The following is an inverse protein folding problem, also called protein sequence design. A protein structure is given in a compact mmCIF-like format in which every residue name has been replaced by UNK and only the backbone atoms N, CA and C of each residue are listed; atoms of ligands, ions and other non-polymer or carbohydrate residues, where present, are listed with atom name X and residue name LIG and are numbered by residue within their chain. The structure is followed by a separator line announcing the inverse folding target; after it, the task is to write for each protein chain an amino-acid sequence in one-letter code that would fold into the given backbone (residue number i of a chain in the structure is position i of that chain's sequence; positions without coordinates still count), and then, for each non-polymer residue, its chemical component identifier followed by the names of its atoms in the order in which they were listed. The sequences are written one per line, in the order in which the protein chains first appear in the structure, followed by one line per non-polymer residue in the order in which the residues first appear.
data_IF_401016006590
#
_entry.id   IF_401016006590
#
_cell.length_a   1.000
_cell.length_b   1.000
_cell.length_c   1.000
_cell.angle_alpha   90.00
_cell.angle_beta   90.00
_cell.angle_gamma   90.00
#
_symmetry.space_group_name_H-M   'P 1'
#
loop_
_entity.id
_entity.type
_entity.pdbx_description
1 polymer ?
#
# COMPACT_ATOMS: atom_id res chain seq x y z
N UNK A 1 12.49 1.96 -4.71
CA UNK A 1 13.90 2.32 -5.65
C UNK A 1 14.78 2.46 -4.94
N UNK A 2 14.94 3.00 -3.85
CA UNK A 2 16.37 3.09 -2.94
C UNK A 2 16.76 1.83 -2.86
N UNK A 3 15.93 0.76 -2.43
CA UNK A 3 16.12 -0.47 -1.69
C UNK A 3 16.11 -1.55 -3.57
N UNK A 4 16.31 -0.71 -4.33
CA UNK A 4 17.04 -1.80 -5.49
C UNK A 4 15.88 -2.51 -5.98
N UNK A 5 14.52 -2.33 -5.41
CA UNK A 5 13.18 -2.82 -6.31
C UNK A 5 12.88 -1.36 -7.89
N UNK A 6 13.11 -2.46 -8.75
CA UNK A 6 11.76 -1.31 -10.09
C UNK A 6 10.34 -1.12 -9.35
N UNK A 7 10.25 0.16 -9.66
CA UNK A 7 9.40 1.16 -8.99
C UNK A 7 8.41 1.62 -10.30
N UNK A 8 7.63 1.86 -10.35
CA UNK A 8 6.61 3.18 -11.06
C UNK A 8 5.77 3.79 -10.39
N UNK A 9 5.10 5.16 -10.68
CA UNK A 9 4.19 5.58 -9.94
C UNK A 9 3.26 5.82 -10.73
N UNK A 10 1.89 4.79 -10.81
CA UNK A 10 0.55 5.43 -11.34
C UNK A 10 -0.13 6.28 -10.90
N UNK A 11 0.08 7.58 -11.73
CA UNK A 11 -1.14 9.11 -11.51
C UNK A 11 -1.74 9.26 -12.24
N UNK A 12 -3.01 10.01 -12.09
CA UNK A 12 -4.16 10.43 -13.18
C UNK A 12 -3.33 11.68 -13.81
N UNK A 13 -3.79 11.54 -15.40
CA UNK A 13 -3.63 12.73 -16.00
C UNK A 13 -4.06 14.12 -15.18
N UNK A 14 -2.52 15.03 -15.23
CA UNK A 14 -2.54 16.52 -14.60
C UNK A 14 -2.25 16.58 -12.62
N UNK A 15 -2.06 15.10 -12.31
CA UNK A 15 -1.64 15.31 -11.28
C UNK A 15 -0.35 16.07 -10.54
N UNK A 16 -0.64 17.08 -9.94
CA UNK A 16 0.49 17.81 -8.87
C UNK A 16 1.93 16.82 -8.20
N UNK A 17 1.32 15.85 -8.13
CA UNK A 17 2.39 14.89 -7.99
C UNK A 17 3.36 14.57 -8.79
N UNK A 18 2.88 14.48 -10.10
CA UNK A 18 3.75 14.06 -11.12
C UNK A 18 5.27 15.22 -11.28
N UNK A 19 5.39 16.11 -11.35
CA UNK A 19 6.77 16.56 -11.12
C UNK A 19 7.37 15.97 -10.21
N UNK A 20 6.59 16.23 -8.79
CA UNK A 20 7.75 15.60 -7.17
C UNK A 20 7.95 13.98 -7.54
N UNK A 21 7.71 13.57 -8.26
CA UNK A 21 7.93 11.93 -8.20
C UNK A 21 9.06 12.20 -9.59
N UNK A 22 9.12 12.83 -10.54
CA UNK A 22 10.20 12.42 -11.62
C UNK A 22 11.21 13.43 -11.13
N UNK A 23 11.12 14.27 -10.18
CA UNK A 23 12.47 14.92 -9.83
C UNK A 23 13.24 14.33 -8.72
N UNK A 24 12.44 12.62 -8.07
CA UNK A 24 13.08 12.12 -7.29
C UNK A 24 13.32 10.95 -7.99
N UNK A 25 13.89 10.89 -9.61
CA UNK A 25 14.45 10.00 -10.33
C UNK A 25 13.10 8.55 -10.59
N UNK A 26 11.82 8.79 -10.11
CA UNK A 26 10.72 7.24 -10.38
C UNK A 26 10.25 7.95 -11.78
N UNK A 27 10.08 6.81 -12.46
CA UNK A 27 9.26 7.10 -13.65
C UNK A 27 7.81 6.62 -13.33
N UNK A 28 7.21 8.10 -14.01
CA UNK A 28 5.44 7.97 -13.54
C UNK A 28 4.83 7.51 -15.27
N UNK A 29 4.08 6.99 -14.94
CA UNK A 29 2.98 6.47 -16.29
C UNK A 29 1.44 6.89 -15.90
N UNK A 30 0.83 6.47 -16.51
CA UNK A 30 -0.87 6.79 -15.81
C UNK A 30 -1.11 5.36 -15.58
N UNK A 31 -2.31 5.60 -14.28
CA UNK A 31 -2.91 4.44 -13.48
C UNK A 31 -2.90 2.77 -14.13
N UNK A 32 -3.60 2.93 -15.36
CA UNK A 32 -3.16 1.63 -15.92
C UNK A 32 -2.41 0.82 -16.07
N UNK A 33 -2.09 2.18 -17.29
CA UNK A 33 -0.40 1.46 -17.68
C UNK A 33 0.76 1.12 -16.43
N UNK A 34 0.59 1.75 -15.19
CA UNK A 34 1.51 1.39 -13.81
C UNK A 34 0.77 -0.40 -13.54
N UNK A 35 -0.28 -0.43 -13.57
CA UNK A 35 -0.95 -1.59 -13.18
C UNK A 35 -0.63 -2.20 -13.73
N UNK A 36 -1.04 -2.59 -15.25
CA UNK A 36 -0.36 -3.36 -15.97
C UNK A 36 0.87 -4.26 -16.09
N UNK A 37 2.05 -2.62 -15.90
CA UNK A 37 3.21 -3.04 -15.41
C UNK A 37 4.02 -4.12 -14.52
N UNK A 38 3.68 -3.65 -13.09
CA UNK A 38 3.46 -4.14 -11.75
C UNK A 38 3.19 -5.88 -11.68
N UNK A 39 3.71 -6.41 -10.99
CA UNK A 39 3.58 -7.61 -10.40
C UNK A 39 2.83 -7.80 -8.80
N UNK A 40 3.34 -6.09 -8.35
CA UNK A 40 2.57 -5.99 -7.11
C UNK A 40 2.05 -4.12 -7.16
N UNK A 41 1.09 -4.16 -7.28
CA UNK A 41 0.11 -3.01 -7.32
C UNK A 41 -0.08 -2.42 -6.04
N UNK A 42 0.69 -1.18 -5.37
CA UNK A 42 0.11 -0.90 -4.20
C UNK A 42 -0.99 0.19 -4.31
N UNK A 43 -2.00 -0.09 -3.56
CA UNK A 43 -3.08 1.31 -3.89
C UNK A 43 -2.79 2.52 -2.69
N UNK A 44 -2.33 3.54 -2.78
CA UNK A 44 -1.30 4.03 -1.66
C UNK A 44 -2.12 5.64 -1.74
N UNK A 45 -3.50 5.69 -2.83
CA UNK A 45 -4.49 6.71 -2.95
C UNK A 45 -5.27 6.64 -1.54
N UNK A 46 -6.00 8.39 -1.27
CA UNK A 46 -7.33 8.26 -0.09
C UNK A 46 -8.38 7.25 -0.52
N UNK A 47 -8.39 6.71 0.98
CA UNK A 47 -9.53 5.07 0.86
C UNK A 47 -10.75 5.54 -0.21
N UNK A 48 -11.14 6.83 -0.44
CA UNK A 48 -12.33 7.44 -0.40
C UNK A 48 -12.48 7.31 -2.26
N UNK A 49 -11.02 7.02 -2.91
CA UNK A 49 -10.72 7.04 -4.49
C UNK A 49 -10.64 5.76 -5.26
N UNK A 50 -10.11 4.88 -3.69
CA UNK A 50 -9.56 4.00 -3.80
C UNK A 50 -10.77 2.93 -5.36
N UNK A 51 -11.82 2.85 -4.34
CA UNK A 51 -12.52 1.54 -5.03
C UNK A 51 -12.85 2.13 -6.59
N UNK A 52 -13.24 3.22 -7.09
CA UNK A 52 -13.43 3.88 -8.24
C UNK A 52 -12.52 4.04 -9.43
N UNK A 53 -11.29 4.11 -8.80
CA UNK A 53 -9.46 3.73 -9.20
C UNK A 53 -9.47 2.24 -9.51
N UNK A 54 -9.90 1.85 -8.76
CA UNK A 54 -9.67 0.41 -8.85
C UNK A 54 -10.64 -0.10 -9.88
N UNK A 55 -11.90 0.06 -9.82
CA UNK A 55 -12.62 -0.38 -11.00
C UNK A 55 -12.22 0.09 -12.30
N UNK A 56 -12.14 1.18 -12.42
CA UNK A 56 -11.86 2.25 -13.57
C UNK A 56 -10.47 1.63 -14.22
N UNK A 57 -9.41 1.52 -13.83
CA UNK A 57 -8.00 0.95 -14.08
C UNK A 57 -7.22 0.01 -14.01
N UNK A 58 -7.91 -0.75 -12.72
CA UNK A 58 -6.69 -1.66 -12.07
C UNK A 58 -7.58 -2.74 -12.12
N UNK A 59 -8.58 -3.36 -11.87
CA UNK A 59 -9.27 -4.43 -11.76
C UNK A 59 -8.77 -5.29 -12.85
N UNK A 60 -8.66 -5.08 -14.26
CA UNK A 60 -8.56 -5.48 -15.33
C UNK A 60 -6.87 -6.09 -15.85
N UNK A 61 -6.20 -5.97 -14.76
CA UNK A 61 -4.76 -5.87 -14.32
C UNK A 61 -4.56 -6.89 -13.58
N UNK A 62 -4.85 -6.69 -12.31
CA UNK A 62 -5.03 -7.83 -11.59
C UNK A 62 -5.26 -9.12 -11.87
N UNK A 63 -4.63 -10.45 -12.40
CA UNK A 63 -4.99 -10.76 -12.75
C UNK A 63 -4.28 -12.42 -11.95
N UNK A 64 -4.31 -13.87 -12.00
CA UNK A 64 -4.02 -14.74 -11.21
C UNK A 64 -2.07 -14.51 -11.37
N UNK A 65 -1.41 -14.58 -9.89
CA UNK A 65 0.52 -14.11 -10.55
C UNK A 65 0.22 -12.77 -9.54
N UNK A 66 -0.70 -12.16 -9.67
CA UNK A 66 -0.46 -10.57 -9.37
C UNK A 66 -0.84 -10.37 -7.82
N UNK A 67 -0.03 -9.42 -7.31
CA UNK A 67 -0.23 -9.30 -5.52
C UNK A 67 -1.04 -7.49 -5.92
N UNK A 68 -1.74 -7.62 -5.21
CA UNK A 68 -2.71 -6.58 -4.53
C UNK A 68 -2.42 -5.83 -3.07
N UNK A 69 -1.58 -4.79 -3.13
CA UNK A 69 -1.02 -4.30 -1.66
C UNK A 69 -2.03 -3.33 -1.24
N UNK A 70 -2.10 -2.91 0.14
CA UNK A 70 -2.88 -1.56 0.67
C UNK A 70 -2.00 -1.20 1.78
N UNK A 71 -2.31 0.14 2.09
CA UNK A 71 -1.25 0.97 3.58
C UNK A 71 -2.62 0.89 4.32
N UNK A 72 -3.52 0.72 4.35
CA UNK A 72 -4.99 0.17 4.92
C UNK A 72 -5.91 -0.42 4.78
N UNK A 73 -6.82 -1.14 6.03
CA UNK A 73 -7.38 -2.00 5.32
C UNK A 73 -8.83 -1.72 5.21
N UNK A 74 -9.08 -0.82 4.57
CA UNK A 74 -10.73 -0.23 4.95
C UNK A 74 -11.33 -0.36 3.75
N UNK A 75 -11.29 -0.38 2.95
CA UNK A 75 -11.76 -0.84 0.97
C UNK A 75 -11.90 -2.43 1.68
N UNK A 76 -10.59 -3.28 1.69
CA UNK A 76 -10.68 -4.96 1.72
C UNK A 76 -11.75 -4.92 2.92
N UNK A 77 -11.47 -4.82 4.17
CA UNK A 77 -12.54 -4.90 5.34
C UNK A 77 -13.84 -5.00 4.98
N UNK A 78 -14.12 -3.63 4.65
CA UNK A 78 -15.70 -3.56 4.18
C UNK A 78 -16.24 -3.54 3.18
N UNK A 79 -15.47 -4.72 1.77
CA UNK A 79 -16.00 -5.44 1.00
C UNK A 79 -16.48 -4.36 -0.31
N UNK A 80 -15.35 -2.97 -0.14
CA UNK A 80 -15.86 -1.85 -0.71
C UNK A 80 -14.69 -2.56 -2.86
N UNK A 81 -13.44 -3.01 -2.13
CA UNK A 81 -13.17 -3.86 -3.23
C UNK A 81 -13.07 -5.32 -2.55
N UNK A 82 -13.21 -6.10 -3.90
CA UNK A 82 -13.57 -7.25 -3.95
C UNK A 82 -12.31 -7.91 -5.17
N UNK A 83 -11.23 -8.01 -4.53
CA UNK A 83 -10.22 -8.85 -5.47
C UNK A 83 -10.45 -10.07 -5.97
N UNK A 84 -10.04 -10.41 -7.37
CA UNK A 84 -10.59 -11.67 -7.95
C UNK A 84 -9.68 -13.15 -7.16
N UNK A 85 -10.00 -14.27 -7.60
CA UNK A 85 -9.61 -15.54 -7.31
C UNK A 85 -8.27 -15.41 -7.66
N UNK A 86 -6.95 -16.02 -7.24
CA UNK A 86 -6.35 -16.46 -7.47
C UNK A 86 -4.82 -15.52 -7.56
N UNK A 87 -5.26 -13.85 -6.83
CA UNK A 87 -4.65 -12.85 -6.66
C UNK A 87 -4.18 -12.71 -5.23
N UNK A 88 -2.73 -12.46 -4.56
CA UNK A 88 -2.32 -12.07 -3.10
C UNK A 88 -3.01 -10.62 -3.22
N UNK A 89 -3.87 -11.03 -2.17
CA UNK A 89 -4.02 -9.75 -1.10
C UNK A 89 -3.42 -9.73 0.21
N UNK A 90 -2.51 -8.58 -0.24
CA UNK A 90 -1.91 -7.83 1.69
C UNK A 90 -2.53 -7.09 1.79
N UNK A 91 -1.85 -6.36 3.03
CA UNK A 91 -1.26 -5.15 3.36
C UNK A 91 0.05 -5.03 4.50
N UNK A 92 0.33 -3.72 4.44
CA UNK A 92 1.50 -3.24 4.99
C UNK A 92 1.39 -1.82 5.42
N UNK A 93 1.12 -1.42 6.93
CA UNK A 93 0.66 -0.24 7.51
C UNK A 93 1.54 0.72 8.27
N UNK A 94 2.69 1.07 7.91
CA UNK A 94 3.54 1.62 8.65
C UNK A 94 2.36 3.19 9.27
N UNK A 95 3.35 2.84 10.87
CA UNK A 95 2.35 3.52 12.26
C UNK A 95 3.07 4.89 12.21
N UNK A 96 2.86 5.82 11.03
CA UNK A 96 3.44 6.64 10.75
C UNK A 96 2.73 7.82 9.62
N UNK A 97 2.68 9.51 9.57
CA UNK A 97 2.67 9.94 8.28
C UNK A 97 3.80 9.50 7.22
N UNK A 98 3.11 9.35 5.96
CA UNK A 98 4.22 8.73 4.83
C UNK A 98 5.38 9.71 4.60
N UNK A 99 5.49 11.42 5.00
CA UNK A 99 7.19 12.03 4.69
C UNK A 99 7.33 11.76 5.65
N UNK A 100 7.32 10.94 7.01
CA UNK A 100 8.07 10.53 8.24
C UNK A 100 8.85 9.23 8.21
N UNK A 101 7.74 8.59 7.33
CA UNK A 101 8.35 7.10 6.99
C UNK A 101 9.53 7.27 5.55
N UNK A 102 9.26 8.16 5.37
CA UNK A 102 10.25 8.61 3.79
C UNK A 102 11.80 9.23 4.87
N UNK A 103 11.56 10.03 5.85
CA UNK A 103 12.53 10.20 6.38
C UNK A 103 13.07 9.49 6.99
N UNK A 104 12.75 8.69 8.03
CA UNK A 104 13.22 7.71 8.70
C UNK A 104 14.13 6.68 8.10
N UNK A 105 13.36 6.41 7.17
CA UNK A 105 14.39 5.55 5.66
C UNK A 105 15.31 6.13 5.34
N UNK A 106 15.19 7.64 4.85
CA UNK A 106 16.62 8.09 4.52
C UNK A 106 17.54 8.48 5.79
N UNK A 107 17.23 8.30 7.00
CA UNK A 107 18.71 8.37 8.15
C UNK A 107 18.88 6.72 8.58
N UNK A 108 18.45 5.67 7.59
CA UNK A 108 18.76 4.47 8.04
C UNK A 108 18.34 3.80 9.24
N UNK A 109 16.87 4.61 9.18
CA UNK A 109 16.12 3.52 10.37
C UNK A 109 14.63 3.40 10.02
N UNK A 110 13.50 3.02 10.38
CA UNK A 110 12.49 2.45 9.88
C UNK A 110 11.33 3.28 11.16
N UNK A 111 9.82 3.02 10.58
CA UNK A 111 8.94 3.11 11.80
C UNK A 111 7.66 1.74 11.72
N UNK A 112 7.62 1.69 12.73
CA UNK A 112 6.86 0.19 13.33
C UNK A 112 5.64 0.33 12.17
N UNK A 113 5.44 -1.12 11.22
CA UNK A 113 4.36 -1.55 10.39
C UNK A 113 3.49 -2.70 10.71
N UNK A 114 2.60 -2.60 10.43
CA UNK A 114 1.54 -3.93 10.67
C UNK A 114 1.21 -4.18 9.15
N UNK A 115 1.52 -5.93 9.46
CA UNK A 115 1.05 -6.53 8.26
C UNK A 115 0.05 -7.40 8.16
N UNK A 116 -0.58 -7.81 7.38
CA UNK A 116 -1.53 -8.77 7.38
C UNK A 116 -1.99 -9.58 5.92
N UNK A 117 -2.55 -10.36 5.95
CA UNK A 117 -3.29 -11.03 5.03
C UNK A 117 -4.31 -11.19 4.65
N UNK A 118 -5.21 -10.95 3.37
CA UNK A 118 -6.72 -11.00 3.45
C UNK A 118 -7.11 -12.17 2.13
N UNK A 119 -6.01 -12.64 1.33
CA UNK A 119 -6.28 -13.73 0.61
C UNK A 119 -4.66 -13.94 0.27
N UNK A 120 -4.23 -15.53 0.31
CA UNK A 120 -3.35 -16.08 0.18
C UNK A 120 -3.38 -16.70 -1.19
N UNK A 121 -3.59 -16.45 -2.67
CA UNK A 121 -3.39 -17.64 -3.68
C UNK A 121 -2.25 -18.26 -3.88
N UNK A 122 -1.38 -17.75 -3.69
CA UNK A 122 0.06 -18.13 -3.88
C UNK A 122 0.87 -18.83 -2.78
N UNK A 123 0.26 -18.94 -1.46
CA UNK A 123 0.80 -19.36 -0.22
C UNK A 123 2.47 -18.14 0.28
N UNK A 124 2.21 -16.94 -0.52
CA UNK A 124 3.78 -16.20 -0.62
C UNK A 124 2.90 -14.80 -0.01
N UNK A 125 1.71 -14.42 -0.17
CA UNK A 125 1.37 -13.45 -0.03
C UNK A 125 2.28 -12.71 1.44
N UNK A 126 2.31 -13.34 2.39
CA UNK A 126 2.73 -12.32 4.17
C UNK A 126 4.29 -12.53 3.20
N UNK A 127 4.49 -12.87 2.49
CA UNK A 127 6.47 -12.69 2.12
C UNK A 127 6.55 -11.41 1.32
N UNK A 128 5.49 -11.27 0.06
CA UNK A 128 5.41 -10.12 -0.69
C UNK A 128 5.34 -9.08 0.90
N UNK A 129 4.46 -9.03 1.99
CA UNK A 129 3.71 -7.92 2.78
C UNK A 129 5.43 -7.83 3.70
N UNK A 130 5.91 -8.55 3.93
CA UNK A 130 7.13 -8.49 4.65
C UNK A 130 8.74 -7.76 3.68
N UNK A 131 8.30 -8.01 2.67
CA UNK A 131 9.51 -8.11 1.71
C UNK A 131 9.35 -6.27 1.08
N UNK A 132 7.97 -5.94 1.14
CA UNK A 132 7.30 -4.43 0.95
C UNK A 132 8.13 -3.99 2.36
N UNK A 133 7.56 -4.17 3.64
CA UNK A 133 7.79 -3.34 5.06
C UNK A 133 9.34 -3.42 4.77
N UNK A 134 10.32 -4.10 4.62
CA UNK A 134 11.36 -4.22 4.15
C UNK A 134 12.32 -3.31 3.39
N UNK A 135 11.70 -3.01 2.32
CA UNK A 135 11.83 -2.13 1.51
C UNK A 135 11.72 -0.88 1.65
N UNK A 136 10.93 -0.71 2.67
CA UNK A 136 10.88 0.88 3.41
C UNK A 136 11.37 1.06 4.56
N UNK A 137 12.00 0.00 5.26
CA UNK A 137 12.79 0.42 6.41
C UNK A 137 11.95 -0.16 7.57
N UNK A 138 10.72 -0.76 7.07
CA UNK A 138 9.51 -1.09 8.74
C UNK A 138 10.14 -1.97 9.32
N UNK A 139 11.20 -3.31 8.68
CA UNK A 139 11.92 -4.15 9.29
C UNK A 139 12.85 -3.86 10.36
N UNK A 140 13.31 -2.45 10.47
CA UNK A 140 14.41 -2.11 11.31
C UNK A 140 13.56 -1.41 12.40
N UNK A 141 12.27 -1.04 12.63
CA UNK A 141 11.73 -0.73 13.28
C UNK A 141 10.52 -2.15 14.09
N UNK A 142 10.53 -3.15 13.42
CA UNK A 142 10.06 -4.04 13.99
C UNK A 142 7.88 -3.83 12.59
N UNK A 143 8.05 -4.93 11.76
CA UNK A 143 6.57 -5.70 11.74
C UNK A 143 6.27 -7.01 12.75
N UNK A 144 4.75 -6.42 12.81
CA UNK A 144 3.64 -7.11 13.60
C UNK A 144 2.64 -7.40 13.03
N UNK A 145 2.34 -8.65 12.47
CA UNK A 145 1.35 -9.55 12.33
C UNK A 145 0.01 -8.89 12.94
N UNK A 146 -1.35 -8.88 12.00
CA UNK A 146 -1.95 -8.86 12.23
C UNK A 146 -3.57 -8.72 11.19
N UNK A 147 -4.42 -8.38 11.40
CA UNK A 147 -5.66 -8.42 10.48
C UNK A 147 -6.53 -7.39 9.79
N UNK A 148 -6.71 -7.26 8.71
CA UNK A 148 -7.35 -6.19 7.73
C UNK A 148 -8.34 -5.70 8.51
N UNK A 149 -9.29 -6.74 9.95
CA UNK A 149 -9.93 -6.11 10.70
C UNK A 149 -9.42 -5.27 11.59
N UNK A 150 -8.57 -5.93 12.77
CA UNK A 150 -7.77 -5.30 13.60
C UNK A 150 -6.94 -4.10 13.19
N UNK A 151 -6.51 -4.04 12.23
CA UNK A 151 -5.95 -2.80 12.16
C UNK A 151 -7.03 -1.95 11.53
N UNK A 152 -7.58 -2.12 10.59
CA UNK A 152 -8.85 -1.22 10.11
C UNK A 152 -9.39 -0.27 11.83
N UNK A 153 -9.90 -1.10 12.32
CA UNK A 153 -10.86 -0.60 13.39
C UNK A 153 -10.18 -0.20 14.32
N UNK A 154 -9.27 -0.36 14.86
CA UNK A 154 -8.14 0.18 15.62
C UNK A 154 -8.03 1.71 15.27
N UNK A 155 -7.22 1.89 14.02
CA UNK A 155 -6.65 3.21 13.55
C UNK A 155 -7.94 3.67 12.84
N UNK A 156 -9.11 3.59 12.44
CA UNK A 156 -9.70 4.46 12.51
C UNK A 156 -10.42 4.63 14.42
N UNK A 157 -10.62 4.03 14.97
CA UNK A 157 -10.95 4.68 16.80
C UNK A 157 -9.49 5.42 17.07
N UNK A 158 -8.58 5.40 16.73
CA UNK A 158 -7.87 6.01 16.76
C UNK A 158 -7.18 7.76 16.37
N UNK A 159 -7.75 7.36 15.08
CA UNK A 159 -7.64 8.54 14.45
C UNK A 159 -9.37 9.69 14.78
N UNK A 160 -10.00 8.53 15.57
CA UNK A 160 -11.73 9.96 15.99
C UNK A 160 -11.00 9.97 17.31
N UNK A 161 -10.47 9.00 17.62
CA UNK A 161 -10.66 9.21 19.65
C UNK A 161 -9.46 10.00 19.88
N UNK A 162 -8.10 10.11 18.96
CA UNK A 162 -7.20 11.19 19.62
C UNK A 162 -6.54 12.44 18.55
N UNK A 163 -6.77 11.83 17.29
CA UNK A 163 -6.72 12.80 16.75
C UNK A 163 -7.97 14.15 16.08
N UNK A 164 -9.23 13.78 15.88
CA UNK A 164 -10.58 14.36 16.17
C UNK A 164 -11.55 14.59 17.48
N UNK A 165 -10.70 13.85 18.64
CA UNK A 165 -11.83 13.61 19.60
C UNK A 165 -10.95 14.52 20.40
N UNK A 166 -9.60 14.85 20.30
CA UNK A 166 -8.57 15.42 21.29
C UNK A 166 -8.75 15.11 22.71
N UNK A 167 -8.60 13.53 23.04
CA UNK A 167 -8.04 12.81 23.76
C UNK A 167 -6.45 13.04 24.13
#
# INVERSE_FOLDING_TARGET
HDSGVDVVVGLRPGSSSRPKAEQQGLTVMDVDAAAAWGDVVMLLIPDQHQKDVYEEKIVEHVTPGTALGFGHGFNVHYGRIEPPEGVDVFMVAPKSPGHLVRRTYAQGSGVPCLAAVAQDASGSAMDFAISYADAIGGTHAGVIETTFKDETETDLFGEQAVLCGGV
#
